data_IF_583152800646
#
_entry.id   IF_583152800646
#
_cell.length_a   1.000
_cell.length_b   1.000
_cell.length_c   1.000
_cell.angle_alpha   90.00
_cell.angle_beta   90.00
_cell.angle_gamma   90.00
#
_symmetry.space_group_name_H-M   'P 1'
#
loop_
_entity.id
_entity.type
_entity.pdbx_description
1 polymer ?
#
# COMPACT_ATOMS: atom_id res chain seq x y z
N UNK A 1 -6.78 -8.02 17.00
CA UNK A 1 -8.57 -7.51 16.75
C UNK A 1 -7.49 -6.58 15.90
N UNK A 2 -7.53 -6.26 14.29
CA UNK A 2 -6.98 -5.78 13.64
C UNK A 2 -7.18 -3.89 13.80
N UNK A 3 -5.90 -3.57 13.26
CA UNK A 3 -6.24 -1.82 14.06
C UNK A 3 -7.76 -1.17 13.19
N UNK A 4 -7.98 -1.58 11.90
CA UNK A 4 -8.86 -1.22 11.14
C UNK A 4 -10.42 -1.43 11.74
N UNK A 5 -10.71 -2.54 12.66
CA UNK A 5 -12.19 -2.88 13.43
C UNK A 5 -12.07 -1.99 14.33
N UNK A 6 -12.71 -0.55 14.31
CA UNK A 6 -13.04 0.66 15.09
C UNK A 6 -14.59 0.42 15.51
N UNK A 7 -15.04 -0.30 16.87
CA UNK A 7 -16.39 -0.26 16.92
C UNK A 7 -17.02 1.14 16.87
N UNK A 8 -17.67 1.32 15.81
CA UNK A 8 -18.79 2.07 16.26
C UNK A 8 -19.74 1.71 17.18
N UNK A 9 -19.43 1.53 18.61
CA UNK A 9 -20.77 1.46 19.15
C UNK A 9 -21.96 2.44 19.26
N UNK A 10 -22.84 1.79 18.50
CA UNK A 10 -24.41 3.10 19.01
C UNK A 10 -24.83 3.53 20.26
N UNK A 11 -24.47 4.33 21.07
CA UNK A 11 -25.31 4.77 22.17
C UNK A 11 -26.48 4.74 22.05
N UNK A 12 -27.53 4.90 22.47
CA UNK A 12 -28.87 5.10 22.40
C UNK A 12 -29.37 6.24 23.65
N UNK A 13 -29.35 7.59 22.83
CA UNK A 13 -29.65 8.46 24.09
C UNK A 13 -31.02 9.45 23.85
N UNK A 14 -31.18 8.98 25.06
CA UNK A 14 -32.58 9.31 25.64
C UNK A 14 -33.44 11.19 25.10
N UNK A 15 -34.63 11.36 24.87
CA UNK A 15 -35.18 12.16 25.12
C UNK A 15 -34.96 13.59 25.32
N UNK A 16 -34.62 14.35 24.30
CA UNK A 16 -34.40 16.07 25.34
C UNK A 16 -33.54 16.81 24.41
N UNK A 17 -34.21 18.38 23.79
CA UNK A 17 -34.08 19.09 22.68
C UNK A 17 -32.90 20.02 23.25
N UNK A 18 -31.49 19.59 22.44
CA UNK A 18 -30.65 20.88 22.55
C UNK A 18 -29.92 21.23 20.81
N UNK A 19 -30.35 22.38 20.34
CA UNK A 19 -29.52 22.66 18.96
C UNK A 19 -28.53 21.94 18.37
N UNK A 20 -28.52 21.06 17.62
CA UNK A 20 -27.62 20.32 16.57
C UNK A 20 -26.85 21.03 16.10
N UNK A 21 -25.60 21.56 17.03
CA UNK A 21 -24.71 21.42 16.04
C UNK A 21 -23.67 20.39 15.60
N UNK A 22 -23.92 19.58 14.20
CA UNK A 22 -23.76 19.19 13.73
C UNK A 22 -21.98 19.67 13.73
N UNK A 23 -21.11 18.83 14.44
CA UNK A 23 -19.58 19.04 14.54
C UNK A 23 -19.60 18.22 13.10
N UNK A 24 -19.28 18.17 12.07
CA UNK A 24 -18.53 17.69 11.34
C UNK A 24 -17.59 17.68 11.81
N UNK A 25 -17.08 16.08 12.60
CA UNK A 25 -16.04 15.68 12.36
C UNK A 25 -15.51 15.39 11.26
N UNK A 26 -14.39 16.68 10.97
CA UNK A 26 -13.74 16.54 9.04
C UNK A 26 -12.52 15.79 9.44
N UNK A 27 -12.75 14.26 9.37
CA UNK A 27 -11.93 13.65 9.04
C UNK A 27 -11.30 13.52 7.80
N UNK A 28 -10.29 13.94 7.60
CA UNK A 28 -9.31 14.25 6.27
C UNK A 28 -8.92 12.74 5.86
N UNK A 29 -9.19 11.95 4.31
CA UNK A 29 -8.50 10.91 4.54
C UNK A 29 -7.21 10.93 4.27
N UNK A 30 -6.70 10.03 4.83
CA UNK A 30 -4.51 9.92 4.93
C UNK A 30 -4.47 8.35 3.94
N UNK A 31 -3.44 8.45 3.50
CA UNK A 31 -2.61 6.73 2.97
C UNK A 31 -2.31 6.03 4.15
N UNK A 32 -2.44 5.08 4.23
CA UNK A 32 -1.73 4.36 5.29
C UNK A 32 -1.27 3.15 4.63
N UNK A 33 0.10 2.88 4.77
CA UNK A 33 0.86 1.78 4.04
C UNK A 33 0.40 0.16 4.93
N UNK A 34 0.17 -0.50 4.19
CA UNK A 34 -0.23 -2.30 4.96
C UNK A 34 0.94 -2.25 4.98
N UNK A 35 1.01 -2.64 6.70
CA UNK A 35 2.61 -3.64 6.70
C UNK A 35 2.37 -4.87 6.98
N UNK A 36 3.79 -5.71 7.30
CA UNK A 36 3.73 -7.01 7.27
C UNK A 36 2.79 -7.57 8.57
N UNK A 37 3.40 -7.02 9.60
CA UNK A 37 2.29 -7.27 10.40
C UNK A 37 0.66 -7.09 10.12
N UNK A 38 0.14 -6.09 9.68
CA UNK A 38 -1.22 -6.20 9.14
C UNK A 38 -1.30 -7.17 8.39
N UNK A 39 -0.51 -7.17 7.09
CA UNK A 39 -1.09 -8.56 6.00
C UNK A 39 -0.77 -9.64 6.97
N UNK A 40 0.09 -10.36 8.15
CA UNK A 40 -0.22 -11.63 8.45
C UNK A 40 -1.31 -11.57 9.42
N UNK A 41 -1.97 -10.58 10.03
CA UNK A 41 -3.24 -10.62 10.71
C UNK A 41 -4.07 -11.07 9.99
N UNK A 42 -3.87 -10.58 8.39
CA UNK A 42 -5.02 -10.82 7.54
C UNK A 42 -5.23 -12.45 7.08
N UNK A 43 -3.46 -12.81 7.03
CA UNK A 43 -3.10 -13.88 6.61
C UNK A 43 -3.90 -15.12 7.74
N UNK A 44 -3.24 -14.99 8.88
CA UNK A 44 -3.78 -15.46 10.37
C UNK A 44 -5.29 -15.63 10.03
N UNK A 45 -5.87 -14.39 9.78
CA UNK A 45 -7.80 -14.59 10.29
C UNK A 45 -8.04 -15.69 9.27
N UNK A 46 -7.39 -15.61 7.88
CA UNK A 46 -8.83 -16.00 6.72
C UNK A 46 -7.92 -17.29 6.16
N UNK A 47 -6.23 -17.72 6.63
CA UNK A 47 -5.46 -18.97 5.66
C UNK A 47 -5.43 -18.49 4.73
N UNK A 48 -5.61 -16.99 3.70
CA UNK A 48 -5.24 -16.14 2.95
C UNK A 48 -4.27 -17.30 2.33
N UNK A 49 -3.58 -17.75 0.80
CA UNK A 49 -2.59 -17.57 -0.20
C UNK A 49 -2.36 -16.80 -1.14
N UNK A 50 -1.03 -16.12 -0.73
CA UNK A 50 -1.17 -15.29 -2.47
C UNK A 50 -0.62 -15.69 -3.39
N UNK A 51 -0.69 -14.85 -4.38
CA UNK A 51 -0.25 -15.26 -5.58
C UNK A 51 0.86 -15.52 -6.02
N UNK A 52 1.98 -14.62 -4.90
CA UNK A 52 3.32 -14.65 -4.87
C UNK A 52 3.57 -16.44 -4.48
N UNK A 53 2.61 -16.80 -3.10
CA UNK A 53 2.90 -18.08 -2.82
C UNK A 53 1.82 -19.40 -3.63
N UNK A 54 0.81 -18.62 -4.42
CA UNK A 54 0.42 -19.94 -5.00
C UNK A 54 1.36 -20.71 -6.19
N UNK A 55 2.13 -19.30 -6.92
CA UNK A 55 3.42 -19.42 -7.97
C UNK A 55 4.52 -20.12 -7.45
N UNK A 56 4.97 -19.97 -6.43
CA UNK A 56 5.99 -20.63 -5.55
C UNK A 56 7.02 -19.84 -5.82
N UNK A 57 7.26 -18.52 -6.61
CA UNK A 57 7.83 -17.79 -7.06
C UNK A 57 7.34 -16.50 -7.19
N UNK A 58 8.16 -15.58 -7.18
CA UNK A 58 8.24 -14.01 -7.53
C UNK A 58 9.19 -13.31 -8.12
N UNK A 59 9.41 -12.03 -8.65
CA UNK A 59 9.86 -11.02 -9.40
C UNK A 59 10.52 -10.95 -8.09
N UNK A 60 12.31 -10.51 -8.43
CA UNK A 60 12.85 -9.67 -7.49
C UNK A 60 13.87 -8.62 -7.93
N UNK A 61 13.40 -7.81 -7.74
CA UNK A 61 13.78 -6.85 -8.42
C UNK A 61 15.45 -6.09 -8.11
N UNK A 62 16.69 -5.90 -8.84
CA UNK A 62 17.51 -5.54 -8.25
C UNK A 62 18.47 -4.85 -8.87
N UNK A 63 17.93 -3.37 -9.45
CA UNK A 63 18.65 -2.42 -10.11
C UNK A 63 16.65 -1.85 -11.17
N UNK A 64 17.11 -0.58 -11.59
CA UNK A 64 15.95 -0.05 -11.77
C UNK A 64 15.64 -1.03 -13.26
N UNK A 65 16.37 -1.74 -14.14
CA UNK A 65 16.38 -2.39 -15.11
C UNK A 65 16.46 -3.65 -15.24
N UNK A 66 17.04 -4.09 -13.69
CA UNK A 66 17.46 -5.62 -13.99
C UNK A 66 16.48 -6.33 -12.66
N UNK A 67 16.07 -7.41 -13.16
CA UNK A 67 15.33 -8.38 -12.29
C UNK A 67 15.38 -9.89 -12.40
N UNK A 68 15.57 -10.85 -10.74
CA UNK A 68 15.64 -12.16 -11.09
C UNK A 68 14.08 -13.11 -10.46
N UNK A 69 13.70 -13.92 -11.18
CA UNK A 69 12.61 -14.70 -10.97
C UNK A 69 13.36 -15.22 -9.52
N UNK A 70 12.88 -15.61 -8.47
CA UNK A 70 13.72 -16.01 -7.68
C UNK A 70 12.52 -17.08 -6.74
N UNK A 71 12.40 -18.69 -6.60
CA UNK A 71 11.29 -19.18 -6.06
C UNK A 71 11.59 -18.88 -4.23
N UNK A 72 10.23 -19.24 -3.97
CA UNK A 72 9.98 -18.99 -2.58
C UNK A 72 10.05 -17.65 -2.05
N UNK A 73 10.14 -16.67 -3.00
CA UNK A 73 10.27 -15.34 -2.72
C UNK A 73 8.76 -14.57 -2.72
N UNK A 74 8.15 -14.35 -1.92
CA UNK A 74 7.16 -14.20 -1.11
C UNK A 74 6.72 -12.92 -0.30
N UNK A 75 5.67 -12.19 0.11
CA UNK A 75 5.66 -11.05 1.32
C UNK A 75 6.18 -11.90 3.15
N UNK A 76 6.39 -12.83 2.96
CA UNK A 76 7.24 -13.44 4.20
C UNK A 76 8.88 -13.19 4.02
N UNK A 77 8.94 -13.67 2.97
CA UNK A 77 10.49 -13.99 2.19
C UNK A 77 10.57 -13.19 1.26
N UNK A 78 10.36 -11.47 1.06
CA UNK A 78 10.49 -10.97 0.02
C UNK A 78 11.69 -11.20 -1.24
N UNK A 79 12.71 -11.92 -0.60
CA UNK A 79 14.26 -12.02 -1.62
C UNK A 79 14.42 -13.41 -1.89
N UNK A 80 13.30 -14.57 -1.60
CA UNK A 80 13.10 -15.53 -1.22
C UNK A 80 14.21 -16.51 -0.74
N UNK A 81 14.80 -15.44 0.59
CA UNK A 81 15.44 -15.93 1.93
C UNK A 81 15.59 -15.53 3.41
N UNK A 82 15.72 -13.97 3.10
CA UNK A 82 15.75 -13.05 4.77
C UNK A 82 14.07 -12.98 4.85
N UNK A 83 13.27 -13.36 5.87
CA UNK A 83 12.06 -12.59 6.64
C UNK A 83 12.17 -11.30 6.56
N UNK A 84 11.09 -10.62 6.32
CA UNK A 84 10.38 -9.19 5.81
C UNK A 84 10.43 -8.97 7.62
N UNK A 85 11.09 -7.55 7.70
CA UNK A 85 9.99 -6.84 9.13
C UNK A 85 9.06 -6.44 9.48
N UNK A 86 8.18 -6.61 10.68
CA UNK A 86 6.66 -6.74 10.63
C UNK A 86 6.60 -5.45 10.02
N UNK A 87 7.37 -4.40 10.71
CA UNK A 87 7.18 -2.76 10.94
C UNK A 87 7.27 -2.30 9.52
N UNK A 88 7.75 -3.46 8.36
CA UNK A 88 7.89 -2.45 6.73
C UNK A 88 6.51 -2.97 6.08
N UNK A 89 6.06 -1.54 5.33
CA UNK A 89 5.48 -1.75 4.06
C UNK A 89 5.68 -3.46 3.51
N UNK A 90 4.42 -4.17 3.21
CA UNK A 90 4.14 -5.60 2.92
C UNK A 90 4.47 -5.61 1.37
N UNK A 91 5.37 -6.25 0.87
CA UNK A 91 5.82 -6.05 -0.95
C UNK A 91 5.64 -8.03 -1.07
N UNK A 92 6.29 -7.96 -2.29
CA UNK A 92 5.52 -9.13 -2.84
C UNK A 92 4.46 -9.49 -3.41
N UNK A 93 2.95 -8.48 -3.02
CA UNK A 93 1.63 -9.30 -3.05
C UNK A 93 1.43 -7.99 -4.38
N UNK A 94 0.30 -9.13 -4.98
CA UNK A 94 -0.36 -8.85 -6.03
C UNK A 94 -1.51 -7.82 -5.98
N UNK A 95 -2.02 -7.44 -6.99
CA UNK A 95 -3.32 -6.14 -6.79
C UNK A 95 -4.58 -7.17 -6.17
N UNK A 96 -4.66 -8.63 -6.64
CA UNK A 96 -5.37 -9.93 -5.53
C UNK A 96 -5.53 -9.95 -4.44
N UNK A 97 -4.21 -9.67 -3.96
CA UNK A 97 -3.61 -10.14 -2.68
C UNK A 97 -4.46 -8.61 -2.28
N UNK A 98 -3.84 -7.53 -2.56
CA UNK A 98 -4.52 -6.04 -1.99
C UNK A 98 -5.77 -5.90 -2.07
N UNK A 99 -6.18 -6.58 -3.14
CA UNK A 99 -8.08 -6.52 -3.01
C UNK A 99 -8.70 -7.35 -1.98
N UNK A 100 -8.48 -8.48 -1.59
CA UNK A 100 -8.52 -9.62 -0.55
C UNK A 100 -8.44 -9.17 0.82
N UNK A 101 -7.39 -8.15 0.76
CA UNK A 101 -7.37 -7.66 2.17
C UNK A 101 -8.06 -6.79 2.33
N UNK A 102 -7.85 -5.50 1.72
CA UNK A 102 -9.22 -4.35 1.41
C UNK A 102 -10.60 -4.66 1.81
N UNK A 103 -10.78 -6.23 1.10
CA UNK A 103 -12.41 -6.95 1.89
C UNK A 103 -12.32 -7.37 2.99
N UNK A 104 -11.45 -7.79 3.66
CA UNK A 104 -11.43 -8.16 4.91
C UNK A 104 -10.98 -7.25 6.30
N UNK A 105 -10.16 -6.45 5.43
CA UNK A 105 -10.62 -4.96 6.67
C UNK A 105 -11.47 -4.28 6.42
N UNK A 106 -12.32 -4.19 5.29
CA UNK A 106 -13.08 -3.08 5.37
C UNK A 106 -13.00 -1.85 5.09
N UNK A 107 -11.60 -1.36 4.27
CA UNK A 107 -11.22 -0.31 3.47
C UNK A 107 -10.93 -0.62 2.09
N UNK A 108 -10.31 0.19 1.43
CA UNK A 108 -10.06 0.35 -0.01
C UNK A 108 -9.25 1.17 -0.69
N UNK A 109 -8.28 0.28 -1.48
CA UNK A 109 -7.46 0.99 -2.70
C UNK A 109 -7.82 2.69 -2.85
N UNK A 110 -6.81 3.59 -3.16
CA UNK A 110 -7.09 4.63 -3.55
C UNK A 110 -6.50 4.72 -5.19
N UNK A 111 -8.03 5.06 -5.61
CA UNK A 111 -7.69 5.19 -6.92
C UNK A 111 -6.34 6.27 -7.18
N UNK A 112 -5.76 5.91 -8.34
CA UNK A 112 -4.47 6.94 -9.10
C UNK A 112 -4.43 8.41 -8.64
N UNK A 113 -5.72 9.07 -8.95
CA UNK A 113 -5.63 10.15 -8.68
C UNK A 113 -5.90 10.74 -7.20
N UNK A 114 -6.76 9.96 -6.67
CA UNK A 114 -6.63 9.93 -5.29
C UNK A 114 -5.70 10.01 -4.42
N UNK A 115 -4.68 9.09 -4.94
CA UNK A 115 -3.29 9.19 -4.37
C UNK A 115 -2.17 9.93 -4.21
N UNK A 116 -2.21 10.36 -5.66
CA UNK A 116 -1.49 12.09 -5.73
C UNK A 116 -2.06 12.79 -5.12
N UNK A 117 -3.38 12.77 -4.72
CA UNK A 117 -4.12 14.04 -3.35
C UNK A 117 -3.24 13.98 -2.48
N UNK A 118 -3.50 12.87 -2.04
CA UNK A 118 -3.33 12.34 -0.75
C UNK A 118 -2.21 12.41 0.37
N UNK A 119 -0.84 11.72 -1.17
CA UNK A 119 0.71 11.56 -1.06
C UNK A 119 1.11 13.15 -0.52
N UNK A 120 0.68 14.02 -0.75
CA UNK A 120 0.93 15.64 -0.32
C UNK A 120 0.95 15.94 0.60
N UNK A 121 0.41 15.16 1.44
CA UNK A 121 -0.10 15.62 3.18
C UNK A 121 0.71 13.89 3.99
N UNK A 122 1.05 13.12 2.79
CA UNK A 122 1.46 12.20 3.58
C UNK A 122 3.15 12.25 4.48
N UNK A 123 3.10 11.69 5.75
CA UNK A 123 3.64 11.55 7.00
C UNK A 123 4.74 10.88 7.50
N UNK A 124 4.55 9.14 6.60
CA UNK A 124 4.87 8.05 6.59
C UNK A 124 6.40 8.48 6.64
N UNK A 125 7.09 7.96 7.37
CA UNK A 125 9.01 7.61 7.33
C UNK A 125 9.18 7.04 5.76
N UNK A 126 10.14 7.25 5.26
CA UNK A 126 10.87 6.83 4.48
C UNK A 126 12.08 6.03 4.78
N UNK A 127 11.84 4.38 3.77
CA UNK A 127 12.61 3.32 5.01
C UNK A 127 13.39 3.31 3.85
N UNK A 128 14.01 4.08 3.48
CA UNK A 128 15.79 3.99 2.79
C UNK A 128 16.69 4.49 3.53
N UNK A 129 16.96 3.87 4.67
CA UNK A 129 19.00 4.27 5.27
C UNK A 129 17.77 5.38 5.94
N UNK A 130 17.15 6.42 5.57
CA UNK A 130 17.02 7.82 5.69
C UNK A 130 16.11 8.05 6.66
N UNK A 131 16.08 8.36 8.19
CA UNK A 131 14.97 8.35 8.71
C UNK A 131 13.99 9.97 8.61
N UNK A 132 13.32 10.23 8.21
CA UNK A 132 12.83 10.94 7.82
C UNK A 132 11.46 10.74 7.51
N UNK A 133 10.23 11.80 7.16
CA UNK A 133 9.03 11.90 6.27
C UNK A 133 9.27 11.84 4.41
N UNK A 134 8.33 11.06 4.40
CA UNK A 134 7.77 11.04 3.06
C UNK A 134 8.33 12.66 2.66
N UNK A 135 9.09 12.47 1.52
CA UNK A 135 8.75 14.06 0.47
C UNK A 135 8.22 14.57 -0.14
N UNK A 136 7.73 15.89 -0.09
CA UNK A 136 6.41 16.33 -0.68
C UNK A 136 6.62 15.78 -2.18
N UNK A 137 5.54 15.74 -3.06
CA UNK A 137 5.65 15.39 -4.24
C UNK A 137 6.05 16.63 -5.42
N UNK A 138 7.28 16.20 -6.12
CA UNK A 138 7.81 17.11 -6.78
C UNK A 138 9.43 17.54 -6.15
N UNK A 139 9.41 17.51 -5.53
CA UNK A 139 10.85 17.57 -4.30
C UNK A 139 11.99 16.79 -4.61
N UNK A 140 11.44 15.51 -4.90
CA UNK A 140 12.41 14.37 -4.53
C UNK A 140 12.17 13.71 -5.73
N UNK A 141 12.68 12.23 -6.04
CA UNK A 141 12.47 11.26 -6.81
C UNK A 141 12.01 9.94 -6.59
N UNK A 142 11.75 10.16 -5.13
CA UNK A 142 10.91 9.31 -4.93
C UNK A 142 9.79 9.57 -3.79
N UNK A 143 8.50 8.82 -3.94
CA UNK A 143 7.49 9.45 -3.62
C UNK A 143 7.14 8.19 -2.77
N UNK A 144 7.50 7.79 -1.53
CA UNK A 144 6.78 5.95 -1.30
C UNK A 144 8.09 4.68 -1.23
N UNK A 145 8.23 4.03 -0.32
CA UNK A 145 9.41 3.69 -0.40
C UNK A 145 9.18 2.07 -1.11
N UNK A 146 8.15 1.55 -1.58
CA UNK A 146 7.70 0.81 -2.55
C UNK A 146 6.72 1.46 -3.31
N UNK A 147 6.47 1.13 -4.79
CA UNK A 147 5.38 1.25 -5.96
C UNK A 147 4.27 0.98 -4.91
N UNK A 148 2.55 1.63 -4.76
CA UNK A 148 2.06 1.75 -4.24
C UNK A 148 0.61 1.22 -5.63
N UNK A 149 0.18 0.10 -5.05
CA UNK A 149 -1.19 -0.55 -5.96
C UNK A 149 -2.07 0.66 -5.70
N UNK A 150 -2.84 0.71 -6.76
CA UNK A 150 -4.10 1.71 -6.83
C UNK A 150 -5.53 0.70 -7.39
N UNK A 151 -6.46 1.52 -7.05
CA UNK A 151 -7.79 0.48 -7.61
C UNK A 151 -8.23 1.00 -9.13
N UNK A 152 -6.91 1.58 -9.77
CA UNK A 152 -7.07 2.01 -11.08
C UNK A 152 -6.60 1.05 -12.23
N UNK A 153 -7.56 0.69 -12.63
CA UNK A 153 -7.03 -0.54 -13.91
C UNK A 153 -7.43 -0.61 -14.98
N UNK A 154 -6.96 -0.89 -16.57
CA UNK A 154 -6.82 -0.75 -17.59
C UNK A 154 -6.26 -1.85 -18.51
N UNK A 155 -7.15 -2.64 -18.93
CA UNK A 155 -6.92 -3.85 -19.65
C UNK A 155 -6.27 -5.02 -18.91
N UNK A 156 -6.77 -5.47 -17.87
CA UNK A 156 -6.71 -6.20 -16.73
C UNK A 156 -5.16 -6.16 -16.29
N UNK A 157 -4.81 -4.79 -16.39
CA UNK A 157 -3.29 -4.36 -15.88
C UNK A 157 -3.73 -3.23 -14.38
N UNK A 158 -3.04 -2.87 -13.24
CA UNK A 158 -3.02 -2.33 -12.33
C UNK A 158 -1.85 -0.83 -12.79
N UNK A 159 -2.42 0.43 -12.38
CA UNK A 159 -1.80 1.61 -12.52
C UNK A 159 -1.16 1.83 -11.03
N UNK A 160 0.12 1.82 -10.99
CA UNK A 160 0.84 1.93 -10.04
C UNK A 160 1.05 3.67 -9.58
N UNK A 161 1.88 3.71 -8.21
CA UNK A 161 1.83 5.09 -8.19
C UNK A 161 3.26 5.32 -6.76
N UNK A 162 3.37 6.35 -7.07
CA UNK A 162 4.61 6.84 -5.75
C UNK A 162 5.88 6.43 -6.24
N UNK A 163 6.37 5.37 -6.81
CA UNK A 163 7.84 5.16 -7.08
C UNK A 163 7.94 4.50 -6.19
N UNK A 164 9.54 3.99 -6.29
CA UNK A 164 10.03 2.96 -5.42
C UNK A 164 11.43 3.45 -5.03
N UNK A 165 12.25 3.03 -4.09
CA UNK A 165 13.94 3.27 -4.23
C UNK A 165 14.50 2.86 -5.05
N UNK A 166 14.31 2.40 -6.06
CA UNK A 166 14.98 1.91 -7.23
C UNK A 166 15.00 3.17 -8.21
N UNK A 167 14.07 3.85 -7.92
CA UNK A 167 13.81 5.66 -9.14
C UNK A 167 14.72 6.56 -8.73
N UNK A 168 15.28 6.55 -10.26
CA UNK A 168 15.73 8.25 -10.21
C UNK A 168 15.66 9.03 -11.58
N UNK A 169 15.30 10.45 -11.21
CA UNK A 169 14.93 11.22 -12.43
C UNK A 169 15.16 10.88 -13.64
N UNK A 170 16.08 9.99 -14.29
CA UNK A 170 16.61 9.95 -15.40
C UNK A 170 16.10 8.65 -15.52
N UNK A 171 15.45 7.46 -14.74
CA UNK A 171 14.81 6.30 -15.02
C UNK A 171 13.79 6.56 -15.02
N UNK A 172 12.98 5.68 -13.80
CA UNK A 172 11.52 5.29 -13.74
C UNK A 172 10.83 6.71 -13.11
N UNK A 173 10.89 8.05 -12.75
CA UNK A 173 10.55 8.99 -12.52
C UNK A 173 9.45 8.81 -11.44
N UNK A 174 9.39 8.40 -10.71
CA UNK A 174 8.20 7.54 -9.90
C UNK A 174 7.76 9.08 -9.34
N UNK A 175 7.63 10.09 -9.24
CA UNK A 175 7.55 10.93 -8.83
C UNK A 175 6.71 11.97 -10.03
N UNK A 176 6.28 11.92 -10.98
CA UNK A 176 5.74 12.00 -12.12
C UNK A 176 4.36 11.84 -12.10
N UNK A 177 3.13 12.51 -11.79
CA UNK A 177 1.99 11.85 -11.96
C UNK A 177 1.62 11.38 -13.21
N UNK A 178 2.42 12.33 -14.53
CA UNK A 178 2.04 11.40 -16.01
C UNK A 178 3.30 10.51 -16.49
N UNK A 179 3.85 9.84 -15.19
CA UNK A 179 4.25 8.78 -15.91
C UNK A 179 3.52 7.41 -15.63
N UNK A 180 2.88 6.52 -16.14
CA UNK A 180 2.40 5.45 -15.97
C UNK A 180 2.98 4.22 -16.11
N UNK A 181 3.26 3.77 -14.80
CA UNK A 181 3.57 2.44 -14.59
C UNK A 181 2.34 1.54 -14.21
N UNK A 182 2.41 -0.08 -15.05
CA UNK A 182 1.08 -0.56 -14.98
C UNK A 182 2.13 -1.99 -14.73
N UNK A 183 0.98 -3.11 -13.99
CA UNK A 183 1.45 -4.73 -13.87
C UNK A 183 0.44 -5.07 -14.06
N UNK A 184 0.74 -6.12 -14.67
CA UNK A 184 -1.15 -7.33 -14.55
C UNK A 184 -1.54 -7.06 -12.59
N UNK A 185 -2.50 -8.23 -12.46
CA UNK A 185 -3.37 -8.04 -11.69
C UNK A 185 -2.44 -9.23 -10.56
N UNK A 186 -2.11 -10.48 -10.72
CA UNK A 186 -1.08 -11.41 -10.42
C UNK A 186 0.01 -11.16 -9.88
N UNK A 187 0.58 -10.36 -10.64
CA UNK A 187 2.45 -10.04 -10.13
C UNK A 187 2.82 -9.11 -8.68
N UNK A 188 3.19 -9.86 -8.36
CA UNK A 188 3.79 -9.38 -7.31
C UNK A 188 5.57 -8.48 -7.38
N UNK A 189 6.33 -8.21 -6.84
CA UNK A 189 7.71 -7.74 -6.45
C UNK A 189 8.20 -7.01 -5.21
N UNK A 190 9.45 -7.18 -5.56
CA UNK A 190 9.89 -6.81 -3.89
C UNK A 190 10.03 -5.54 -3.65
N UNK A 191 9.40 -4.31 -4.60
CA UNK A 191 9.04 -3.22 -3.97
C UNK A 191 7.88 -2.62 -4.92
N UNK A 192 7.14 -3.44 -4.74
CA UNK A 192 5.49 -3.27 -4.99
C UNK A 192 4.66 -3.49 -4.20
N UNK A 193 4.16 -2.80 -3.06
CA UNK A 193 3.03 -2.75 -1.83
C UNK A 193 1.89 -2.11 -2.08
N UNK A 194 1.32 -1.79 -1.34
CA UNK A 194 -0.41 -1.30 -1.35
C UNK A 194 -0.09 -0.39 0.07
N UNK A 195 -1.06 1.20 0.01
CA UNK A 195 -1.96 1.65 0.96
C UNK A 195 -3.23 1.50 0.90
N UNK A 196 -3.70 1.58 1.50
CA UNK A 196 -4.98 1.53 2.16
C UNK A 196 -5.88 3.15 2.70
N UNK A 197 -7.16 3.61 2.27
CA UNK A 197 -7.68 4.95 2.74
C UNK A 197 -8.22 4.47 4.04
N UNK A 198 -7.84 5.57 4.79
CA UNK A 198 -8.93 5.43 5.77
C UNK A 198 -8.90 6.92 6.10
N UNK A 199 -10.10 6.64 7.21
CA UNK A 199 -10.90 8.05 7.57
C UNK A 199 -10.16 8.15 8.94
N UNK A 200 -9.33 8.76 9.22
CA UNK A 200 -7.86 9.52 10.66
C UNK A 200 -9.42 10.65 11.22
#
# INVERSE_FOLDING_TARGET
MSRFRSNCKFMPLFLGALLSLLGSCGHTPSLQPVTVQDFTAFVEDTGYVSDAEKYGWSVVQTSVFGYKVVEDANWRLPDGSRPASLEMPVTQVSYNDAKAYCEWAGVRLPSYREYWELVKEDKRPIISDQKGPVSPAGTVNIIGNVWDITSTTKNSQVRLAGGSIFCSENTCHGTRPEREFYVDLETGNIHIGFSVMTME
#
